data_IF_688504561243
#
_entry.id   IF_688504561243
#
_cell.length_a   1.000
_cell.length_b   1.000
_cell.length_c   1.000
_cell.angle_alpha   90.00
_cell.angle_beta   90.00
_cell.angle_gamma   90.00
#
_symmetry.space_group_name_H-M   'P 1'
#
loop_
_entity.id
_entity.type
_entity.pdbx_description
1 polymer ?
#
# COMPACT_ATOMS: atom_id res chain seq x y z
N UNK A 1 9.16 7.57 -1.91
CA UNK A 1 9.27 6.29 -2.88
C UNK A 1 9.50 6.76 -4.29
N UNK A 2 10.65 6.18 -4.52
CA UNK A 2 10.75 5.82 -6.44
C UNK A 2 11.41 4.85 -6.24
N UNK A 3 11.17 4.67 -7.98
CA UNK A 3 11.45 3.40 -8.24
C UNK A 3 12.15 3.79 -9.91
N UNK A 4 13.23 3.21 -9.77
CA UNK A 4 14.02 3.19 -11.00
C UNK A 4 13.40 2.24 -12.33
N UNK A 5 13.05 2.35 -13.21
CA UNK A 5 13.00 0.94 -14.14
C UNK A 5 13.56 1.11 -15.27
N UNK A 6 14.72 0.62 -15.50
CA UNK A 6 15.43 0.53 -16.83
C UNK A 6 14.90 -0.07 -18.23
N UNK A 7 14.78 0.42 -19.12
CA UNK A 7 14.63 0.07 -19.92
C UNK A 7 15.26 0.36 -21.98
N UNK A 8 15.18 -0.32 -22.44
CA UNK A 8 16.21 -0.34 -23.92
C UNK A 8 15.48 0.91 -24.53
N UNK A 9 16.82 1.72 -25.03
CA UNK A 9 16.53 3.19 -25.51
C UNK A 9 15.23 2.99 -26.86
N UNK A 10 14.26 3.92 -27.18
CA UNK A 10 13.49 3.69 -27.59
C UNK A 10 12.34 2.71 -27.68
N UNK A 11 12.53 1.85 -26.33
CA UNK A 11 11.22 1.39 -25.72
C UNK A 11 10.61 2.24 -24.73
N UNK A 12 10.89 3.43 -24.28
CA UNK A 12 10.68 4.31 -23.59
C UNK A 12 9.11 5.12 -23.32
N UNK A 13 8.60 4.81 -24.42
CA UNK A 13 7.16 5.76 -24.51
C UNK A 13 6.10 4.59 -24.15
N UNK A 14 6.07 3.32 -24.51
CA UNK A 14 5.21 2.50 -24.33
C UNK A 14 5.49 2.11 -22.85
N UNK A 15 6.57 2.13 -21.91
CA UNK A 15 6.77 1.18 -20.93
C UNK A 15 6.41 2.69 -19.59
N UNK A 16 6.58 4.68 -20.12
CA UNK A 16 6.16 5.04 -19.67
C UNK A 16 4.98 4.89 -19.61
N UNK A 17 4.11 4.60 -20.96
CA UNK A 17 2.55 4.81 -20.42
C UNK A 17 2.17 3.16 -19.36
N UNK A 18 2.24 2.40 -19.91
CA UNK A 18 2.29 0.86 -18.85
C UNK A 18 2.64 1.34 -17.38
N UNK A 19 3.61 1.96 -16.87
CA UNK A 19 3.94 2.39 -15.58
C UNK A 19 2.69 3.29 -15.51
N UNK A 20 1.97 4.69 -16.04
CA UNK A 20 1.01 5.34 -15.35
C UNK A 20 -0.28 4.89 -14.86
N UNK A 21 -0.22 3.02 -16.34
CA UNK A 21 -1.75 2.58 -15.84
C UNK A 21 -1.29 1.76 -14.55
N UNK A 22 -0.35 1.38 -14.51
CA UNK A 22 0.13 0.24 -13.02
C UNK A 22 -0.18 1.18 -12.34
N UNK A 23 0.29 2.17 -12.33
CA UNK A 23 0.40 3.29 -10.99
C UNK A 23 -1.16 3.74 -10.26
N UNK A 24 -1.67 4.00 -11.81
CA UNK A 24 -3.20 4.45 -11.11
C UNK A 24 -3.89 3.26 -10.45
N UNK A 25 -3.74 1.83 -10.96
CA UNK A 25 -4.76 0.36 -10.50
C UNK A 25 -3.98 -0.07 -9.38
N UNK A 26 -2.46 0.39 -9.00
CA UNK A 26 -1.93 0.02 -7.81
C UNK A 26 -2.71 1.29 -6.61
N UNK A 27 -2.59 2.32 -7.03
CA UNK A 27 -3.50 3.07 -5.93
C UNK A 27 -4.85 3.24 -5.67
N UNK A 28 -5.76 2.73 -6.87
CA UNK A 28 -7.49 1.96 -6.51
C UNK A 28 -6.66 0.52 -5.64
N UNK A 29 -5.77 -0.21 -5.96
CA UNK A 29 -5.84 -1.64 -5.11
C UNK A 29 -5.62 -0.97 -3.16
N UNK A 30 -4.85 0.16 -3.43
CA UNK A 30 -4.87 0.51 -1.83
C UNK A 30 -5.70 1.01 -1.48
N UNK A 31 -7.08 1.88 -2.14
CA UNK A 31 -8.43 1.70 -1.63
C UNK A 31 -8.78 3.28 -2.10
N UNK A 32 -7.25 3.83 -2.55
CA UNK A 32 -8.07 5.46 -3.71
C UNK A 32 -9.14 4.93 -4.33
N UNK A 33 -10.00 5.96 -4.96
CA UNK A 33 -11.12 6.31 -5.37
C UNK A 33 -10.59 6.20 -6.43
N UNK A 34 -11.42 5.65 -7.83
CA UNK A 34 -10.96 6.47 -9.00
C UNK A 34 -11.07 7.60 -9.62
N UNK A 35 -12.37 8.18 -8.97
CA UNK A 35 -13.00 9.45 -8.81
C UNK A 35 -12.42 10.43 -8.38
N UNK A 36 -11.62 10.14 -7.52
CA UNK A 36 -10.45 11.42 -6.72
C UNK A 36 -9.26 11.06 -7.77
N UNK A 37 -9.09 10.69 -8.72
CA UNK A 37 -7.61 10.58 -9.47
C UNK A 37 -7.91 11.09 -10.62
N UNK A 38 -6.80 12.38 -10.85
CA UNK A 38 -6.74 12.43 -12.35
C UNK A 38 -5.49 12.65 -12.68
N UNK A 39 -4.95 12.53 -14.37
CA UNK A 39 -4.23 12.56 -14.89
C UNK A 39 -3.79 14.03 -15.86
N UNK A 40 -2.54 14.40 -14.89
CA UNK A 40 -1.96 16.06 -15.16
C UNK A 40 -0.77 15.15 -16.26
N UNK A 41 -0.87 16.00 -17.89
CA UNK A 41 0.69 15.60 -18.27
C UNK A 41 0.83 16.88 -18.50
N UNK A 42 2.33 16.78 -18.16
CA UNK A 42 3.23 17.93 -17.66
C UNK A 42 3.77 17.97 -18.86
N UNK A 43 3.68 19.30 -19.73
CA UNK A 43 3.93 19.87 -20.95
C UNK A 43 4.94 21.29 -20.89
N UNK A 44 5.35 22.10 -21.70
CA UNK A 44 6.09 23.02 -22.15
C UNK A 44 7.38 23.95 -20.96
N UNK A 45 7.41 24.40 -19.91
CA UNK A 45 8.47 25.11 -19.52
C UNK A 45 7.83 24.28 -17.45
N UNK A 46 7.12 23.73 -17.62
CA UNK A 46 6.84 22.98 -16.29
C UNK A 46 7.41 21.57 -16.37
N UNK A 47 7.67 21.01 -17.31
CA UNK A 47 8.41 19.76 -17.69
C UNK A 47 9.99 20.11 -17.23
N UNK A 48 10.59 19.24 -16.04
CA UNK A 48 11.51 19.02 -15.95
C UNK A 48 12.87 18.68 -17.22
N UNK A 49 13.91 19.66 -16.90
CA UNK A 49 14.95 19.36 -18.10
C UNK A 49 15.69 18.35 -18.08
N UNK A 50 15.21 17.16 -17.45
CA UNK A 50 15.68 16.22 -17.45
C UNK A 50 14.72 14.72 -18.01
N UNK A 51 13.46 15.19 -18.07
CA UNK A 51 12.30 14.76 -18.81
C UNK A 51 11.84 14.46 -20.11
N UNK A 52 11.65 13.23 -20.66
CA UNK A 52 11.04 13.75 -22.24
C UNK A 52 9.64 13.67 -21.75
N UNK A 53 9.33 13.12 -20.91
CA UNK A 53 7.23 13.11 -20.74
C UNK A 53 7.39 12.99 -19.17
N UNK A 54 6.34 13.43 -18.77
CA UNK A 54 5.77 13.30 -17.20
C UNK A 54 4.37 13.42 -17.22
N UNK A 55 4.29 12.05 -16.73
CA UNK A 55 2.56 12.51 -15.99
C UNK A 55 2.48 12.06 -14.51
N UNK A 56 1.62 13.14 -13.79
CA UNK A 56 1.50 13.70 -12.43
C UNK A 56 0.08 12.26 -12.06
N UNK A 57 -0.16 11.81 -10.74
CA UNK A 57 -1.36 11.01 -10.61
C UNK A 57 -1.96 11.99 -10.05
N UNK A 58 -2.67 13.19 -9.65
CA UNK A 58 -3.14 14.40 -9.12
C UNK A 58 -4.29 13.62 -8.24
N UNK A 59 -4.11 13.64 -6.49
CA UNK A 59 -5.58 13.08 -6.13
C UNK A 59 -5.85 14.01 -5.23
N UNK A 60 -7.94 14.37 -5.49
CA UNK A 60 -8.61 15.32 -4.60
C UNK A 60 -8.36 15.39 -3.16
N UNK A 61 -7.22 15.84 -2.57
CA UNK A 61 -7.67 15.77 -1.14
C UNK A 61 -8.83 16.80 -1.00
N UNK A 62 -8.56 17.10 0.83
CA UNK A 62 -10.03 18.14 1.33
C UNK A 62 -9.51 19.59 0.96
N UNK A 63 -8.04 20.00 0.65
CA UNK A 63 -7.67 21.26 0.39
C UNK A 63 -7.66 21.53 -0.95
N UNK A 64 -7.69 20.74 -2.04
CA UNK A 64 -7.58 20.71 -3.05
C UNK A 64 -6.80 19.57 -4.24
N UNK A 65 -6.90 19.63 -5.40
CA UNK A 65 -6.57 18.68 -6.26
C UNK A 65 -4.62 18.99 -5.95
N UNK A 66 -4.05 17.98 -5.03
CA UNK A 66 -2.77 17.83 -5.57
C UNK A 66 -1.94 16.62 -6.03
N UNK A 67 -0.92 16.84 -6.45
CA UNK A 67 0.24 16.18 -6.92
C UNK A 67 0.36 14.56 -6.17
N UNK A 68 -0.47 13.20 -6.12
CA UNK A 68 0.13 12.47 -5.48
C UNK A 68 1.26 11.36 -5.96
N UNK A 69 1.63 11.28 -7.20
CA UNK A 69 2.69 10.62 -7.43
C UNK A 69 3.27 10.90 -9.07
N UNK A 70 4.29 11.37 -9.68
CA UNK A 70 4.87 11.39 -10.82
C UNK A 70 4.98 10.36 -10.80
N UNK A 71 5.06 10.18 -13.05
CA UNK A 71 5.46 9.22 -13.06
C UNK A 71 6.36 10.03 -14.48
N UNK A 72 7.99 9.95 -14.80
CA UNK A 72 8.77 10.73 -15.67
C UNK A 72 9.35 9.99 -16.51
N UNK A 73 9.86 10.01 -18.02
CA UNK A 73 10.48 9.53 -18.95
C UNK A 73 11.96 10.14 -18.68
N UNK A 74 12.85 10.24 -17.72
CA UNK A 74 13.96 10.43 -18.11
C UNK A 74 15.12 10.11 -18.88
N UNK A 75 14.53 9.21 -19.83
CA UNK A 75 15.63 9.37 -20.49
C UNK A 75 17.16 8.61 -20.06
N UNK A 76 18.32 8.73 -20.91
CA UNK A 76 19.44 8.34 -20.17
C UNK A 76 19.83 9.48 -19.45
N UNK A 77 19.10 10.53 -19.04
CA UNK A 77 19.92 11.77 -18.65
C UNK A 77 20.46 11.33 -17.56
N UNK A 78 20.26 10.39 -16.73
CA UNK A 78 20.69 10.33 -15.42
C UNK A 78 21.73 9.39 -15.64
N UNK A 79 22.11 7.92 -16.22
CA UNK A 79 23.23 7.86 -16.39
C UNK A 79 23.99 8.11 -17.26
N UNK A 80 23.76 8.86 -18.16
CA UNK A 80 24.15 9.48 -19.10
C UNK A 80 25.06 10.41 -18.01
N UNK A 81 24.87 11.15 -17.43
CA UNK A 81 25.24 12.03 -16.59
C UNK A 81 26.11 11.74 -15.93
N UNK A 82 26.15 10.44 -14.98
CA UNK A 82 26.92 9.84 -14.37
C UNK A 82 27.67 9.00 -14.71
N UNK A 83 27.96 8.73 -15.85
CA UNK A 83 28.83 8.41 -16.74
C UNK A 83 30.50 8.88 -16.85
N UNK A 84 31.28 8.01 -16.56
CA UNK A 84 32.71 8.43 -17.00
C UNK A 84 32.68 8.39 -18.68
N UNK A 85 33.59 8.84 -19.10
CA UNK A 85 33.46 8.76 -21.03
C UNK A 85 32.22 8.96 -21.53
N UNK A 86 31.70 10.19 -21.31
CA UNK A 86 30.81 10.36 -22.08
C UNK A 86 30.36 10.07 -23.60
N UNK A 87 31.68 10.69 -23.75
CA UNK A 87 31.61 10.74 -25.20
C UNK A 87 31.75 9.81 -25.85
N UNK A 88 31.96 8.41 -25.43
CA UNK A 88 32.19 7.09 -25.78
C UNK A 88 30.61 6.24 -25.94
N UNK A 89 29.98 6.87 -25.37
CA UNK A 89 28.54 6.41 -25.25
C UNK A 89 27.81 7.11 -26.26
N UNK A 90 26.57 6.34 -26.95
CA UNK A 90 24.93 7.31 -27.62
C UNK A 90 24.68 7.45 -26.47
N UNK A 91 24.65 8.62 -25.91
CA UNK A 91 23.81 9.40 -25.13
C UNK A 91 22.44 10.44 -25.79
N UNK A 92 21.62 10.49 -25.62
CA UNK A 92 20.31 11.01 -26.46
C UNK A 92 20.35 12.49 -25.54
N UNK A 93 20.14 11.92 -24.65
CA UNK A 93 20.08 13.39 -23.71
C UNK A 93 20.93 14.47 -23.25
N UNK A 94 20.50 15.40 -23.57
CA UNK A 94 21.76 16.81 -22.93
C UNK A 94 22.27 16.96 -21.20
N UNK A 95 23.13 15.58 -21.52
CA UNK A 95 23.88 15.89 -20.08
C UNK A 95 25.13 16.54 -19.83
N UNK A 96 25.35 17.28 -18.77
CA UNK A 96 26.15 18.00 -18.06
C UNK A 96 27.57 17.36 -18.14
N UNK A 97 28.46 17.86 -18.57
CA UNK A 97 29.89 16.97 -18.64
C UNK A 97 30.54 16.72 -17.03
N UNK A 98 30.64 15.73 -16.84
CA UNK A 98 31.30 14.97 -15.04
C UNK A 98 32.47 14.44 -15.44
N UNK A 99 33.24 15.00 -14.70
CA UNK A 99 35.09 14.60 -14.80
C UNK A 99 34.94 13.69 -13.94
N UNK A 100 34.33 14.05 -12.74
CA UNK A 100 34.26 13.12 -11.59
C UNK A 100 33.79 11.90 -11.26
N UNK A 101 33.31 11.33 -12.63
CA UNK A 101 32.56 9.98 -12.89
C UNK A 101 33.61 9.03 -12.91
N UNK A 102 33.32 7.90 -12.18
CA UNK A 102 34.67 7.25 -12.42
C UNK A 102 34.16 5.37 -12.64
N UNK A 103 32.51 5.24 -13.03
CA UNK A 103 31.97 4.19 -13.22
C UNK A 103 31.26 4.40 -14.67
N UNK A 104 31.22 3.24 -15.78
CA UNK A 104 30.62 3.24 -16.79
C UNK A 104 29.13 2.64 -16.68
N UNK A 105 28.52 3.67 -16.81
CA UNK A 105 26.66 3.19 -16.03
C UNK A 105 26.06 2.79 -17.55
N UNK A 106 26.35 2.30 -18.41
CA UNK A 106 26.14 1.47 -19.70
C UNK A 106 25.84 -0.17 -19.45
N UNK A 107 25.20 -1.01 -20.18
CA UNK A 107 25.67 -1.93 -20.29
C UNK A 107 25.50 -2.69 -21.95
N UNK A 108 26.39 -3.69 -22.18
CA UNK A 108 26.80 -4.23 -23.06
C UNK A 108 25.87 -4.80 -23.87
N UNK A 109 25.14 -4.17 -24.97
CA UNK A 109 23.68 -5.36 -25.98
C UNK A 109 25.02 -6.35 -26.60
N UNK A 110 24.18 -7.92 -26.14
CA UNK A 110 24.97 -8.98 -26.45
C UNK A 110 24.86 -8.99 -28.32
N UNK A 111 23.48 -8.79 -28.38
CA UNK A 111 23.20 -8.80 -29.95
C UNK A 111 24.22 -7.77 -30.86
N UNK A 112 24.59 -6.84 -30.72
CA UNK A 112 25.45 -5.73 -31.52
C UNK A 112 26.54 -5.47 -31.09
N UNK A 113 27.16 -6.18 -29.93
CA UNK A 113 27.92 -5.97 -29.06
C UNK A 113 28.92 -4.22 -28.61
N UNK A 114 27.40 -3.66 -28.49
CA UNK A 114 27.55 -1.72 -28.82
C UNK A 114 26.98 -1.56 -27.18
N UNK A 115 28.05 -0.19 -26.66
CA UNK A 115 27.45 -0.03 -25.59
C UNK A 115 26.56 0.35 -25.13
N UNK A 116 25.03 0.91 -24.19
CA UNK A 116 24.10 1.34 -24.20
C UNK A 116 23.69 1.85 -22.99
N UNK A 117 23.16 2.94 -22.95
CA UNK A 117 23.19 3.29 -21.90
C UNK A 117 21.47 3.40 -21.50
N UNK A 118 20.76 2.86 -20.44
CA UNK A 118 19.53 2.21 -20.86
C UNK A 118 18.42 3.69 -19.99
N UNK A 119 17.60 3.87 -20.90
CA UNK A 119 16.21 4.70 -20.39
C UNK A 119 15.57 4.58 -18.92
N UNK A 120 15.58 5.27 -18.37
CA UNK A 120 15.08 5.75 -17.03
C UNK A 120 13.48 5.81 -17.25
N UNK A 121 12.70 5.16 -16.54
CA UNK A 121 10.91 5.61 -16.17
C UNK A 121 11.16 5.27 -14.46
N UNK A 122 10.55 6.56 -14.09
CA UNK A 122 10.81 6.72 -12.57
C UNK A 122 9.14 7.12 -12.22
N UNK A 123 8.77 5.92 -11.53
CA UNK A 123 7.33 6.36 -10.52
C UNK A 123 8.10 7.28 -9.49
N UNK A 124 7.33 8.12 -8.72
CA UNK A 124 8.07 8.96 -7.51
C UNK A 124 6.69 9.50 -7.11
N UNK A 125 6.73 8.95 -5.46
CA UNK A 125 5.42 9.48 -4.77
C UNK A 125 5.62 9.60 -3.04
N UNK A 126 5.36 10.57 -2.80
CA UNK A 126 5.33 11.29 -1.55
C UNK A 126 5.24 9.91 -0.46
N UNK A 127 5.85 9.69 0.44
CA UNK A 127 5.15 8.58 1.90
C UNK A 127 4.14 9.08 2.47
N UNK A 128 3.97 10.71 2.62
CA UNK A 128 3.24 11.04 4.07
C UNK A 128 2.23 11.11 3.04
N UNK A 129 2.25 11.84 1.93
CA UNK A 129 1.36 12.33 0.72
C UNK A 129 -0.07 11.21 0.41
N UNK A 130 0.98 10.06 0.60
CA UNK A 130 0.25 8.58 -0.13
C UNK A 130 -0.72 8.14 1.20
N UNK A 131 0.36 8.19 2.19
CA UNK A 131 -0.32 7.80 3.55
C UNK A 131 -1.43 8.89 4.33
N UNK A 132 -1.85 10.29 3.51
CA UNK A 132 -2.70 10.95 4.07
C UNK A 132 -3.88 10.90 2.79
N UNK A 133 -3.94 10.30 1.88
CA UNK A 133 -4.74 10.14 0.65
C UNK A 133 -5.49 8.73 1.27
N UNK A 134 -4.86 7.72 1.84
CA UNK A 134 -5.09 6.70 2.21
C UNK A 134 -5.90 6.63 3.43
N UNK A 135 -5.53 7.30 4.33
CA UNK A 135 -5.96 7.71 5.23
C UNK A 135 -7.90 8.71 5.34
N UNK A 136 -7.60 9.47 4.43
CA UNK A 136 -8.43 10.39 4.14
C UNK A 136 -9.70 9.57 3.37
N UNK A 137 -9.18 8.36 2.38
CA UNK A 137 -10.31 7.89 1.47
C UNK A 137 -10.77 6.45 3.21
N UNK A 138 -10.15 5.91 3.76
CA UNK A 138 -10.25 5.26 4.86
C UNK A 138 -11.50 5.67 5.77
N UNK A 139 -11.43 7.02 6.23
CA UNK A 139 -12.00 7.51 7.19
C UNK A 139 -13.54 7.50 6.41
N UNK A 140 -14.31 6.95 7.93
CA UNK A 140 -16.00 7.28 7.48
C UNK A 140 -16.64 7.51 8.75
N UNK A 141 -17.33 8.16 8.87
CA UNK A 141 -18.47 8.51 9.95
C UNK A 141 -20.17 7.63 9.38
N UNK A 142 -20.15 6.43 10.09
CA UNK A 142 -21.14 5.48 9.69
C UNK A 142 -22.78 5.90 10.80
N UNK A 143 -23.81 6.61 10.17
CA UNK A 143 -24.63 6.34 10.71
C UNK A 143 -25.02 4.63 11.35
N UNK A 144 -25.78 4.76 12.56
CA UNK A 144 -26.70 2.99 13.03
C UNK A 144 -28.16 3.65 13.12
N UNK A 145 -28.46 2.36 13.34
CA UNK A 145 -30.02 2.62 13.21
C UNK A 145 -30.69 2.67 14.05
N UNK A 146 -29.91 3.02 15.43
CA UNK A 146 -30.31 3.93 17.14
C UNK A 146 -29.79 5.42 16.88
N UNK A 147 -29.90 5.63 15.56
CA UNK A 147 -29.62 7.48 15.78
C UNK A 147 -27.76 8.04 16.55
N UNK A 148 -27.39 6.52 16.35
CA UNK A 148 -25.90 6.83 17.12
C UNK A 148 -25.21 6.66 15.37
N UNK A 149 -23.71 7.25 16.07
CA UNK A 149 -22.88 7.13 15.44
C UNK A 149 -21.45 6.47 15.05
N UNK A 150 -21.20 5.68 14.14
CA UNK A 150 -19.55 5.36 14.37
C UNK A 150 -18.56 5.85 13.31
N UNK A 151 -17.90 5.71 13.84
CA UNK A 151 -16.57 6.08 13.56
C UNK A 151 -15.70 4.32 12.55
N UNK A 152 -15.58 5.00 11.46
CA UNK A 152 -14.55 3.74 11.23
C UNK A 152 -13.30 4.05 10.23
N UNK A 153 -12.05 3.41 10.24
CA UNK A 153 -11.08 3.61 9.46
C UNK A 153 -11.37 2.42 8.98
N UNK A 154 -11.68 2.90 7.47
CA UNK A 154 -12.02 1.34 6.56
C UNK A 154 -10.43 0.80 5.93
N UNK A 155 -9.69 0.87 5.79
CA UNK A 155 -8.20 0.37 5.70
C UNK A 155 -8.39 -0.84 4.96
N UNK A 156 -8.05 -1.11 3.72
CA UNK A 156 -7.50 -2.86 3.07
C UNK A 156 -7.15 -3.26 3.88
N UNK A 157 -7.65 -4.59 4.13
CA UNK A 157 -6.79 -5.24 5.25
C UNK A 157 -5.54 -5.42 5.52
N UNK A 158 -4.70 -5.32 4.16
CA UNK A 158 -3.38 -5.56 3.69
C UNK A 158 -3.05 -4.47 4.64
N UNK A 159 -3.25 -3.23 4.32
CA UNK A 159 -2.91 -1.80 5.02
C UNK A 159 -2.80 -1.69 6.57
N UNK A 160 -3.91 -2.11 6.59
CA UNK A 160 -4.77 -2.38 8.36
C UNK A 160 -2.98 -3.03 9.58
N UNK A 161 -3.01 -1.77 10.47
CA UNK A 161 -1.47 -1.84 11.64
C UNK A 161 -2.09 -3.13 12.20
N UNK A 162 -2.84 -3.53 12.67
CA UNK A 162 -3.38 -4.39 13.56
C UNK A 162 -4.23 -5.49 12.67
N UNK A 163 -4.38 -6.37 12.03
CA UNK A 163 -4.57 -7.51 11.08
C UNK A 163 -6.26 -8.44 12.17
N UNK A 164 -5.68 -8.35 13.36
CA UNK A 164 -6.74 -9.15 14.17
C UNK A 164 -6.63 -8.90 15.60
N UNK A 165 -7.72 -8.45 16.69
CA UNK A 165 -8.34 -8.38 17.63
C UNK A 165 -8.33 -9.63 18.61
N UNK A 166 -8.24 -10.34 19.39
CA UNK A 166 -9.10 -11.25 19.89
C UNK A 166 -9.61 -11.00 21.07
N UNK A 167 -10.17 -10.99 21.71
CA UNK A 167 -11.28 -10.50 22.74
C UNK A 167 -11.90 -11.10 23.35
N UNK A 168 -10.96 -12.21 24.74
CA UNK A 168 -12.03 -12.71 25.68
C UNK A 168 -13.24 -11.75 26.48
N UNK A 169 -14.45 -12.52 26.24
CA UNK A 169 -15.80 -12.32 27.11
C UNK A 169 -15.78 -11.80 27.88
N UNK A 170 -14.92 -11.78 29.05
CA UNK A 170 -14.59 -11.54 30.67
C UNK A 170 -13.17 -11.54 30.44
N UNK A 171 -12.84 -10.43 31.23
CA UNK A 171 -11.49 -10.56 31.47
C UNK A 171 -10.68 -10.62 33.00
N UNK A 172 -11.73 -11.22 33.26
CA UNK A 172 -11.03 -11.54 34.59
C UNK A 172 -11.90 -13.28 34.94
N UNK A 173 -11.83 -14.13 33.48
CA UNK A 173 -12.06 -15.67 33.31
C UNK A 173 -10.80 -15.81 32.61
N UNK A 174 -9.67 -16.38 33.48
CA UNK A 174 -8.52 -16.73 33.36
C UNK A 174 -8.44 -17.72 31.76
N UNK A 175 -9.53 -18.99 31.99
CA UNK A 175 -9.37 -20.09 30.91
C UNK A 175 -10.15 -18.91 29.18
N UNK A 176 -10.79 -17.94 29.58
CA UNK A 176 -10.98 -17.35 28.16
C UNK A 176 -9.68 -16.68 27.71
N UNK A 177 -9.41 -15.95 28.97
CA UNK A 177 -8.35 -15.40 28.19
C UNK A 177 -6.56 -15.49 27.40
N UNK A 178 -6.63 -17.26 28.33
CA UNK A 178 -5.37 -17.79 28.09
C UNK A 178 -6.09 -18.89 26.54
N UNK A 179 -7.29 -19.05 26.50
CA UNK A 179 -7.32 -19.03 25.56
C UNK A 179 -7.58 -18.45 23.66
N UNK A 180 -7.48 -16.94 24.33
CA UNK A 180 -7.11 -15.18 24.05
C UNK A 180 -5.97 -15.48 23.26
N UNK A 181 -4.80 -15.67 24.55
CA UNK A 181 -3.40 -15.85 24.15
C UNK A 181 -3.23 -16.84 23.15
N UNK A 182 -3.98 -17.89 23.42
CA UNK A 182 -3.26 -19.28 22.29
C UNK A 182 -3.49 -18.80 21.41
N UNK A 183 -5.11 -18.30 20.53
CA UNK A 183 -5.21 -18.50 19.21
C UNK A 183 -4.40 -17.14 18.67
N UNK A 184 -4.21 -15.81 19.31
CA UNK A 184 -3.46 -14.89 19.07
C UNK A 184 -1.98 -15.09 18.84
N UNK A 185 -1.67 -16.36 19.32
CA UNK A 185 0.12 -16.53 19.62
C UNK A 185 -0.08 -17.49 18.47
N UNK A 186 -1.25 -18.20 18.15
CA UNK A 186 -1.35 -19.26 16.96
C UNK A 186 -1.22 -17.98 15.47
N UNK A 187 -2.18 -17.48 15.09
CA UNK A 187 -2.38 -15.80 14.10
C UNK A 187 -0.97 -15.40 14.43
N UNK A 188 -0.50 -15.18 15.28
CA UNK A 188 0.32 -14.02 15.35
C UNK A 188 2.02 -15.17 14.41
N UNK A 189 1.82 -16.26 14.32
CA UNK A 189 2.98 -17.07 14.15
C UNK A 189 2.92 -17.12 12.26
N UNK A 190 1.64 -17.22 11.43
CA UNK A 190 1.61 -17.06 10.40
C UNK A 190 2.66 -16.13 9.36
N UNK A 191 2.79 -14.91 10.29
CA UNK A 191 3.80 -14.26 9.98
C UNK A 191 3.02 -12.90 8.81
N UNK A 192 1.72 -12.88 9.08
CA UNK A 192 1.08 -12.13 7.98
C UNK A 192 0.86 -10.43 8.49
N UNK A 193 0.96 -10.11 9.79
CA UNK A 193 0.58 -9.29 10.59
C UNK A 193 0.21 -9.09 12.02
N UNK A 194 0.34 -8.04 12.28
CA UNK A 194 0.40 -8.11 13.68
C UNK A 194 -1.50 -8.88 14.38
N UNK A 195 -1.46 -9.57 15.81
CA UNK A 195 -2.56 -9.61 16.04
C UNK A 195 -2.39 -9.15 17.49
N UNK A 196 -3.25 -8.77 18.21
CA UNK A 196 -3.39 -8.60 19.44
C UNK A 196 -4.42 -9.03 20.10
N UNK A 197 -4.03 -9.16 22.14
CA UNK A 197 -5.03 -9.34 22.71
C UNK A 197 -6.22 -8.19 23.24
N UNK A 198 -7.23 -8.18 23.08
CA UNK A 198 -7.63 -6.62 23.56
C UNK A 198 -8.72 -7.00 24.50
N UNK A 199 -7.98 -6.70 26.46
CA UNK A 199 -8.91 -7.45 27.76
C UNK A 199 -8.94 -6.18 27.67
N UNK A 200 -9.13 -4.95 27.79
CA UNK A 200 -9.59 -3.43 28.41
C UNK A 200 -10.94 -2.86 28.86
N UNK A 201 -11.76 -3.42 27.82
CA UNK A 201 -13.42 -3.06 28.25
C UNK A 201 -14.52 -4.20 27.82
N UNK A 202 -15.84 -3.84 27.68
CA UNK A 202 -16.61 -4.80 26.71
C UNK A 202 -16.23 -4.94 25.85
N UNK A 203 -17.00 -6.13 24.81
CA UNK A 203 -16.71 -6.27 23.76
C UNK A 203 -17.37 -5.25 22.47
N UNK A 204 -18.46 -4.30 23.24
CA UNK A 204 -18.78 -3.23 22.02
C UNK A 204 -17.96 -2.06 22.27
N UNK A 205 -17.04 -1.67 23.63
CA UNK A 205 -16.11 -1.11 23.49
C UNK A 205 -14.84 -1.32 22.47
N UNK A 206 -14.45 -2.37 22.75
CA UNK A 206 -13.61 -3.57 22.04
C UNK A 206 -13.57 -3.31 20.31
N UNK A 207 -14.74 -3.16 20.38
CA UNK A 207 -14.91 -3.23 18.62
C UNK A 207 -14.80 -2.23 18.16
N UNK A 208 -15.51 -0.74 18.81
CA UNK A 208 -15.48 0.49 18.53
C UNK A 208 -14.22 1.03 18.01
N UNK A 209 -13.71 0.82 19.15
CA UNK A 209 -11.84 0.81 19.42
C UNK A 209 -11.16 0.25 17.91
N UNK A 210 -11.40 -0.78 17.88
CA UNK A 210 -10.60 -1.77 16.51
C UNK A 210 -11.62 -0.88 15.36
N UNK A 211 -12.49 -0.55 15.11
CA UNK A 211 -13.08 0.02 14.11
C UNK A 211 -12.50 1.44 14.04
N UNK A 212 -12.30 2.63 14.87
CA UNK A 212 -11.65 3.74 14.37
C UNK A 212 -10.53 2.93 14.19
N UNK A 213 -9.46 2.33 14.53
CA UNK A 213 -8.17 1.97 14.55
C UNK A 213 -7.82 1.41 13.15
N UNK A 214 -8.75 0.60 12.55
CA UNK A 214 -8.60 0.17 11.15
C UNK A 214 -8.39 -1.25 11.10
N UNK A 215 -8.29 -1.94 12.70
CA UNK A 215 -8.70 -3.27 12.67
C UNK A 215 -9.88 -4.23 11.66
N UNK A 216 -9.29 -4.92 10.79
CA UNK A 216 -10.61 -5.53 9.93
C UNK A 216 -11.37 -6.83 10.29
N UNK A 217 -10.59 -7.50 11.42
CA UNK A 217 -11.21 -8.58 12.12
C UNK A 217 -11.22 -8.51 13.70
N UNK A 218 -12.07 -8.53 14.29
CA UNK A 218 -12.39 -8.71 15.77
C UNK A 218 -12.93 -11.05 15.61
N UNK A 219 -11.89 -11.37 16.97
CA UNK A 219 -11.99 -12.51 17.37
C UNK A 219 -12.94 -12.70 18.80
N UNK A 220 -14.40 -12.77 18.89
CA UNK A 220 -14.52 -13.05 20.48
C UNK A 220 -14.22 -14.52 20.89
N UNK A 221 -13.78 -14.29 21.89
CA UNK A 221 -13.87 -16.12 22.80
C UNK A 221 -14.27 -15.69 24.06
N UNK A 222 -15.74 -16.56 23.87
CA UNK A 222 -16.77 -16.90 24.84
C UNK A 222 -16.59 -18.35 25.22
N UNK A 223 -17.94 -18.31 26.06
CA UNK A 223 -18.00 -19.92 26.86
C UNK A 223 -18.01 -20.81 25.86
N UNK A 224 -18.66 -20.32 24.96
CA UNK A 224 -18.96 -21.72 23.70
C UNK A 224 -17.34 -21.90 23.07
N UNK A 225 -16.53 -21.08 23.31
CA UNK A 225 -15.25 -21.01 22.62
C UNK A 225 -14.79 -22.67 23.94
N UNK A 226 -14.78 -22.85 24.70
CA UNK A 226 -14.43 -23.12 26.23
C UNK A 226 -15.12 -24.58 25.35
N UNK A 227 -16.57 -24.74 25.91
CA UNK A 227 -17.45 -25.96 25.68
C UNK A 227 -17.42 -26.66 24.06
N UNK A 228 -17.30 -25.79 23.04
CA UNK A 228 -17.70 -26.09 21.65
C UNK A 228 -16.24 -25.87 20.69
N UNK A 229 -15.57 -25.69 20.91
CA UNK A 229 -14.03 -25.02 20.71
C UNK A 229 -14.76 -24.05 19.12
N UNK A 230 -15.55 -23.09 19.39
CA UNK A 230 -16.12 -21.91 18.37
C UNK A 230 -15.65 -20.55 18.96
N UNK A 231 -15.41 -19.90 17.79
CA UNK A 231 -15.79 -18.65 18.38
C UNK A 231 -16.30 -17.66 17.29
N UNK A 232 -16.73 -16.49 17.46
CA UNK A 232 -17.07 -15.36 16.55
C UNK A 232 -16.60 -14.69 16.05
N UNK A 233 -16.73 -14.62 14.96
CA UNK A 233 -15.61 -13.52 14.39
C UNK A 233 -16.49 -12.44 13.32
N UNK A 234 -16.14 -11.02 13.80
CA UNK A 234 -16.71 -9.91 13.69
C UNK A 234 -15.94 -9.03 12.66
N UNK A 235 -16.82 -9.00 11.13
CA UNK A 235 -15.86 -8.05 9.99
C UNK A 235 -16.08 -6.51 10.37
N UNK A 236 -15.10 -5.89 10.16
CA UNK A 236 -15.33 -4.60 10.57
C UNK A 236 -16.24 -3.70 9.76
N UNK A 237 -16.26 -3.96 7.96
CA UNK A 237 -17.01 -3.11 7.42
C UNK A 237 -18.50 -3.31 7.17
N UNK A 238 -18.37 -4.64 7.50
CA UNK A 238 -20.49 -5.38 7.06
C UNK A 238 -20.81 -5.54 8.90
N UNK A 239 -20.15 -5.19 10.04
CA UNK A 239 -20.44 -5.68 11.04
C UNK A 239 -21.18 -7.19 11.63
N UNK A 240 -20.98 -8.06 9.90
CA UNK A 240 -21.47 -9.44 10.03
C UNK A 240 -20.68 -10.29 11.21
N UNK A 241 -21.72 -10.90 11.64
CA UNK A 241 -20.89 -11.62 13.06
C UNK A 241 -21.16 -13.56 12.46
N UNK A 242 -19.51 -14.21 12.31
CA UNK A 242 -20.18 -15.51 11.91
C UNK A 242 -19.63 -16.23 12.96
N UNK A 243 -19.83 -17.63 13.50
CA UNK A 243 -19.37 -18.44 14.28
C UNK A 243 -18.41 -19.60 13.76
N UNK A 244 -17.00 -19.70 13.80
CA UNK A 244 -16.15 -20.39 13.08
C UNK A 244 -15.65 -21.19 14.30
N UNK A 245 -15.06 -22.59 13.79
CA UNK A 245 -14.40 -23.43 14.60
C UNK A 245 -13.18 -22.95 15.04
N UNK A 246 -12.36 -23.33 15.94
CA UNK A 246 -11.12 -22.33 16.04
C UNK A 246 -9.91 -22.51 15.98
N UNK A 247 -10.35 -24.15 15.07
CA UNK A 247 -9.09 -25.07 13.98
C UNK A 247 -9.45 -24.66 12.80
N UNK A 248 -10.29 -23.61 12.01
CA UNK A 248 -10.32 -22.97 10.81
C UNK A 248 -10.44 -22.22 10.88
N UNK A 249 -10.14 -20.71 11.84
CA UNK A 249 -9.75 -19.24 12.11
C UNK A 249 -8.23 -18.79 11.35
N UNK A 250 -6.92 -19.98 11.83
CA UNK A 250 -5.92 -19.80 10.51
C UNK A 250 -6.35 -19.63 9.42
N UNK A 251 -7.07 -20.56 8.72
CA UNK A 251 -7.08 -20.29 6.46
C UNK A 251 -7.90 -19.20 6.36
N UNK A 252 -8.94 -19.61 7.32
CA UNK A 252 -9.64 -18.09 7.55
C UNK A 252 -9.05 -16.93 7.29
N UNK A 253 -8.61 -16.66 8.16
CA UNK A 253 -7.47 -15.43 8.42
C UNK A 253 -6.47 -15.12 6.93
N UNK A 254 -5.97 -16.00 6.33
CA UNK A 254 -5.25 -16.01 5.40
C UNK A 254 -5.84 -15.78 4.49
N UNK A 255 -6.47 -16.39 4.00
CA UNK A 255 -7.63 -16.02 2.83
C UNK A 255 -8.38 -14.65 2.98
N UNK A 256 -8.81 -14.19 4.20
CA UNK A 256 -9.31 -13.14 4.30
C UNK A 256 -8.20 -11.68 4.17
N UNK A 257 -7.14 -12.12 4.36
CA UNK A 257 -5.74 -10.84 4.55
C UNK A 257 -5.39 -11.38 3.12
N UNK A 258 -5.30 -12.08 2.12
CA UNK A 258 -4.78 -11.97 0.98
C UNK A 258 -5.32 -11.74 0.04
N UNK A 259 -6.79 -11.47 0.04
CA UNK A 259 -8.10 -11.20 -1.07
C UNK A 259 -7.22 -9.19 -1.30
#
# INVERSE_FOLDING_TARGET
MELEFFVEPGSDEDWHKKWVENRLSWWEEQGVSKDKLELLHVTGEDLAHYSKATVDIMYKFPHGLEELEGIANRTDFDLGSHSKNQEDLAISAKTAKNTSSNAKLAIQDIKTNKWVVPYVIEPSAGVDRGFLAILNESYQVQALENGKERVVLSLKPHLAPIKAAVIPLKKNNSELVDLAHKLKNELQNLRIGRVVVENTGNIGKSYRKHDEIGTPLCITIDFDSLEKNQVTVRDRDSMEQKTLDISDIPDFFKDYLIK
#
